data_IF_459573426234
#
_entry.id   IF_459573426234
#
_cell.length_a   1.000
_cell.length_b   1.000
_cell.length_c   1.000
_cell.angle_alpha   90.00
_cell.angle_beta   90.00
_cell.angle_gamma   90.00
#
_symmetry.space_group_name_H-M   'P 1'
#
loop_
_entity.id
_entity.type
_entity.pdbx_description
1 polymer ?
#
# COMPACT_ATOMS: atom_id res chain seq x y z
N UNK A 1 2.26 14.44 10.76
CA UNK A 1 2.43 13.31 9.86
C UNK A 1 1.31 12.47 10.25
N UNK A 2 0.77 11.74 10.05
CA UNK A 2 -0.31 10.61 10.46
C UNK A 2 0.58 9.34 10.03
N UNK A 3 0.88 8.22 11.00
CA UNK A 3 0.99 7.13 11.11
C UNK A 3 0.36 6.01 11.56
N UNK A 4 -1.39 6.52 11.45
CA UNK A 4 -1.59 5.09 11.95
C UNK A 4 -3.11 5.84 12.25
N UNK A 5 -4.22 4.83 11.60
CA UNK A 5 -5.68 5.07 11.82
C UNK A 5 -6.55 3.89 12.28
N UNK A 6 -7.08 4.04 13.18
CA UNK A 6 -7.58 3.24 14.08
C UNK A 6 -9.30 3.70 14.39
N UNK A 7 -10.13 3.31 13.57
CA UNK A 7 -11.90 3.39 13.77
C UNK A 7 -12.85 2.59 12.80
N UNK A 8 -13.51 2.76 12.15
CA UNK A 8 -14.58 2.24 11.38
C UNK A 8 -13.90 2.32 9.85
N UNK A 9 -14.17 0.57 9.21
CA UNK A 9 -13.80 1.02 8.06
C UNK A 9 -15.23 1.19 7.23
N UNK A 10 -15.54 2.26 6.58
CA UNK A 10 -16.68 3.15 5.81
C UNK A 10 -16.89 2.67 4.42
N UNK A 11 -15.99 2.60 3.90
CA UNK A 11 -16.53 2.12 2.25
C UNK A 11 -14.68 1.49 1.63
N UNK A 12 -15.06 1.01 0.96
CA UNK A 12 -13.70 0.16 0.28
C UNK A 12 -14.38 0.40 -1.62
N UNK A 13 -12.92 0.64 -2.23
CA UNK A 13 -13.43 0.63 -3.64
C UNK A 13 -11.86 -0.01 -4.28
N UNK A 14 -12.05 0.28 -5.59
CA UNK A 14 -10.24 -0.05 -6.01
C UNK A 14 -9.48 1.17 -6.06
N UNK A 15 -8.82 0.53 -5.28
CA UNK A 15 -6.99 0.88 -4.79
C UNK A 15 -7.22 2.00 -3.60
N UNK A 16 -8.87 1.84 -2.89
CA UNK A 16 -8.83 2.71 -1.68
C UNK A 16 -9.83 2.47 -0.77
N UNK A 17 -9.61 2.53 0.16
CA UNK A 17 -10.51 2.57 1.48
C UNK A 17 -10.54 3.44 2.77
N UNK A 18 -12.08 4.17 2.75
CA UNK A 18 -12.51 5.19 3.56
C UNK A 18 -12.76 4.55 5.27
N UNK A 19 -11.66 5.06 6.47
CA UNK A 19 -11.43 5.06 7.37
C UNK A 19 -12.21 6.11 8.01
N UNK A 20 -13.80 5.93 9.10
CA UNK A 20 -13.93 7.08 9.54
C UNK A 20 -13.68 6.37 11.27
N UNK A 21 -12.46 7.76 11.51
CA UNK A 21 -12.22 7.54 13.06
C UNK A 21 -12.72 9.07 13.51
N UNK A 22 -14.21 8.89 14.69
CA UNK A 22 -14.62 9.48 15.10
C UNK A 22 -15.18 10.82 14.35
N UNK A 23 -16.14 10.34 12.90
CA UNK A 23 -17.04 11.03 12.31
C UNK A 23 -16.14 11.40 11.19
N UNK A 24 -14.65 11.39 11.21
CA UNK A 24 -13.97 12.14 10.35
C UNK A 24 -13.54 10.38 9.38
N UNK A 25 -13.87 11.17 7.97
CA UNK A 25 -13.70 9.99 7.36
C UNK A 25 -12.02 10.14 6.01
N UNK A 26 -11.15 9.19 6.60
CA UNK A 26 -9.58 9.63 6.08
C UNK A 26 -9.83 8.50 4.80
N UNK A 27 -9.94 9.09 3.77
CA UNK A 27 -9.26 8.62 2.18
C UNK A 27 -8.36 7.89 2.20
N UNK A 28 -7.89 6.63 2.14
CA UNK A 28 -6.27 5.71 2.33
C UNK A 28 -6.27 4.90 1.21
N UNK A 29 -5.17 5.30 0.43
CA UNK A 29 -4.82 4.24 -1.31
C UNK A 29 -3.83 3.32 -0.29
N UNK A 30 -4.84 2.01 -0.91
CA UNK A 30 -3.93 0.85 -0.30
C UNK A 30 -3.26 -0.11 -1.64
N UNK A 31 -2.68 -1.42 -1.24
CA UNK A 31 -2.18 -2.63 -2.37
C UNK A 31 -4.19 -3.39 -2.72
N UNK A 32 -4.19 -3.67 -3.37
CA UNK A 32 -5.19 -4.96 -3.31
C UNK A 32 -4.95 -6.08 -2.44
N UNK A 33 -3.91 -6.48 -2.10
CA UNK A 33 -3.84 -7.22 -0.88
C UNK A 33 -3.95 -6.42 0.06
N UNK A 34 -3.85 -5.59 0.66
CA UNK A 34 -4.10 -4.33 1.96
C UNK A 34 -5.78 -4.88 2.07
N UNK A 35 -6.35 -4.25 0.83
CA UNK A 35 -7.85 -3.91 0.45
C UNK A 35 -8.59 -5.41 1.16
N UNK A 36 -8.13 -6.55 0.28
CA UNK A 36 -8.78 -7.56 0.10
C UNK A 36 -8.44 -8.99 1.92
N UNK A 37 -7.75 -8.08 2.64
CA UNK A 37 -7.32 -8.15 3.97
C UNK A 37 -8.39 -7.40 5.08
N UNK A 38 -9.04 -6.24 4.67
CA UNK A 38 -9.89 -5.58 5.42
C UNK A 38 -11.13 -6.24 5.82
N UNK A 39 -11.77 -6.17 6.63
CA UNK A 39 -12.84 -6.42 7.26
C UNK A 39 -13.90 -6.00 6.63
N UNK A 40 -15.12 -7.02 6.81
CA UNK A 40 -16.57 -6.02 6.41
C UNK A 40 -16.87 -4.35 6.99
N UNK A 41 -17.17 -3.69 5.88
CA UNK A 41 -17.81 -2.48 6.32
C UNK A 41 -18.54 -2.32 7.22
N UNK A 42 -18.52 -1.37 8.18
CA UNK A 42 -19.27 -1.18 9.54
C UNK A 42 -18.15 -1.95 10.55
N UNK A 43 -17.18 -2.88 10.03
CA UNK A 43 -16.36 -3.07 11.75
C UNK A 43 -14.76 -2.21 11.91
N UNK A 44 -14.66 -2.51 13.04
CA UNK A 44 -13.40 -2.29 13.46
C UNK A 44 -12.01 -2.17 12.78
N UNK A 45 -10.95 -1.58 12.36
CA UNK A 45 -9.89 -1.77 11.33
C UNK A 45 -8.62 -0.78 12.26
N UNK A 46 -7.88 -0.90 11.86
CA UNK A 46 -5.84 -0.48 12.26
C UNK A 46 -5.48 -0.83 11.05
N UNK A 47 -4.76 0.60 10.65
CA UNK A 47 -3.78 0.65 9.29
C UNK A 47 -2.91 1.72 9.35
N UNK A 48 -1.74 0.90 9.16
CA UNK A 48 -0.08 1.59 9.68
C UNK A 48 -0.15 2.42 8.28
N UNK A 49 0.58 4.18 8.47
CA UNK A 49 0.03 4.96 7.56
C UNK A 49 1.31 5.65 7.10
N UNK A 50 1.73 5.71 5.75
CA UNK A 50 2.27 6.74 5.13
C UNK A 50 1.88 8.12 4.64
N UNK A 51 2.04 8.97 5.06
CA UNK A 51 1.63 10.59 4.88
C UNK A 51 2.47 11.22 3.75
N UNK A 52 1.84 11.51 2.42
CA UNK A 52 2.87 12.40 1.26
C UNK A 52 2.08 13.64 1.60
N UNK A 53 3.10 14.59 1.98
CA UNK A 53 2.25 15.78 1.85
C UNK A 53 3.06 16.32 0.70
N UNK A 54 2.45 16.95 -0.18
CA UNK A 54 2.85 17.98 -1.48
C UNK A 54 1.91 19.52 -1.00
N UNK A 55 2.41 20.59 -2.32
CA UNK A 55 1.76 21.48 -2.12
C UNK A 55 0.49 21.45 -2.45
N UNK A 56 0.16 20.62 -3.14
CA UNK A 56 -1.57 20.36 -3.74
C UNK A 56 -2.58 19.67 -2.99
N UNK A 57 -1.86 18.72 -2.51
CA UNK A 57 -2.14 17.58 -1.64
C UNK A 57 -1.62 17.07 -0.78
N UNK A 58 -2.46 15.86 0.19
CA UNK A 58 -2.20 15.09 1.31
C UNK A 58 -2.75 14.20 0.99
N UNK A 59 -1.86 12.66 0.72
CA UNK A 59 -2.28 11.25 0.26
C UNK A 59 -1.88 10.46 2.13
N UNK A 60 -2.88 9.38 2.15
CA UNK A 60 -2.25 8.56 2.88
C UNK A 60 -2.39 7.10 2.20
N UNK A 61 -1.51 6.76 2.56
CA UNK A 61 -0.92 5.15 2.30
C UNK A 61 -1.26 4.25 3.29
N UNK A 62 -1.77 3.49 3.15
CA UNK A 62 -2.33 2.52 4.02
C UNK A 62 -1.82 1.25 3.97
N UNK A 63 -1.31 0.42 4.93
CA UNK A 63 -0.85 -1.00 4.92
C UNK A 63 -1.42 -1.87 6.03
N UNK A 64 -1.40 -3.00 6.26
CA UNK A 64 -2.13 -3.63 6.89
C UNK A 64 -1.03 -4.13 8.28
N UNK A 65 0.21 -3.91 8.53
CA UNK A 65 0.86 -4.28 9.16
C UNK A 65 2.33 -2.95 8.40
N UNK A 66 3.13 -3.20 9.89
CA UNK A 66 4.37 -1.95 9.46
C UNK A 66 5.34 -2.53 8.72
N UNK A 67 5.41 -4.34 8.26
CA UNK A 67 6.64 -4.84 7.85
C UNK A 67 5.94 -4.31 6.25
N UNK A 68 4.64 -4.88 5.09
CA UNK A 68 3.80 -4.08 4.52
C UNK A 68 4.68 -2.28 4.37
N UNK A 69 4.48 -1.54 5.28
CA UNK A 69 4.59 -0.82 5.07
C UNK A 69 5.75 -0.13 4.73
N UNK A 70 7.12 -0.95 6.05
CA UNK A 70 8.48 -0.39 5.56
C UNK A 70 9.12 -1.02 4.09
N UNK A 71 8.02 -2.17 3.41
CA UNK A 71 8.59 -2.25 2.12
C UNK A 71 8.52 -1.30 1.23
N UNK A 72 6.86 -0.53 1.15
CA UNK A 72 6.72 0.23 0.35
C UNK A 72 7.21 1.59 0.54
N UNK A 73 8.06 1.93 1.80
CA UNK A 73 9.29 2.71 1.75
C UNK A 73 10.63 2.81 0.95
N UNK A 74 10.96 1.34 1.34
CA UNK A 74 12.21 0.84 0.59
C UNK A 74 11.51 0.80 -0.78
N UNK A 75 10.45 0.24 -1.74
CA UNK A 75 10.22 0.10 -2.90
C UNK A 75 10.33 1.62 -3.42
N UNK A 76 9.70 2.44 -2.81
CA UNK A 76 9.85 3.94 -3.03
C UNK A 76 11.26 4.53 -3.63
N UNK A 77 12.17 4.02 -2.66
CA UNK A 77 13.66 4.81 -2.74
C UNK A 77 14.25 4.21 -3.98
N UNK A 78 13.98 2.98 -4.77
CA UNK A 78 14.10 2.47 -6.00
C UNK A 78 13.81 3.75 -7.15
N UNK A 79 14.90 4.04 -8.29
CA UNK A 79 14.96 4.87 -9.38
C UNK A 79 13.73 4.24 -10.42
N UNK A 80 12.67 4.96 -10.57
CA UNK A 80 11.75 4.47 -11.66
C UNK A 80 10.90 4.21 -10.35
N UNK A 81 10.79 3.98 -9.65
CA UNK A 81 9.90 3.08 -8.36
C UNK A 81 8.85 4.41 -7.64
N UNK A 82 7.56 4.95 -8.43
CA UNK A 82 7.00 5.54 -7.66
C UNK A 82 5.91 5.12 -6.99
N UNK A 83 5.37 5.82 -6.09
CA UNK A 83 3.97 5.12 -5.21
C UNK A 83 3.27 4.55 -5.73
N UNK A 84 2.70 4.58 -6.93
CA UNK A 84 1.58 3.58 -7.47
C UNK A 84 2.58 2.73 -7.73
N UNK A 85 3.70 2.44 -8.40
CA UNK A 85 4.27 1.12 -9.03
C UNK A 85 4.36 0.41 -7.25
N UNK A 86 5.01 1.10 -6.48
CA UNK A 86 5.13 0.27 -5.35
C UNK A 86 4.04 -0.15 -4.90
N UNK A 87 2.64 0.37 -4.67
CA UNK A 87 1.37 -0.17 -4.17
C UNK A 87 1.11 -1.60 -5.39
N UNK A 88 1.29 -1.13 -6.77
CA UNK A 88 1.03 -1.97 -7.68
C UNK A 88 1.80 -3.64 -7.37
N UNK A 89 3.34 -4.18 -6.88
CA UNK A 89 3.91 -4.46 -6.17
C UNK A 89 3.51 -4.92 -5.21
N UNK A 90 3.04 -4.64 -4.19
CA UNK A 90 2.45 -5.02 -3.08
C UNK A 90 1.28 -5.81 -3.27
N UNK A 91 0.44 -5.04 -4.47
CA UNK A 91 -0.74 -5.80 -4.90
C UNK A 91 -0.47 -6.88 -5.02
N UNK A 92 1.03 -7.90 -5.94
CA UNK A 92 1.05 -8.80 -6.46
C UNK A 92 2.12 -10.16 -5.85
N UNK A 93 3.06 -9.17 -4.85
CA UNK A 93 3.91 -10.13 -3.92
C UNK A 93 3.74 -9.69 -2.24
N UNK A 94 3.47 -10.21 -1.21
CA UNK A 94 3.91 -9.83 -0.15
C UNK A 94 5.60 -9.62 0.45
N UNK A 95 5.72 -9.10 1.01
CA UNK A 95 7.31 -8.99 1.49
C UNK A 95 8.62 -9.98 1.31
N UNK A 96 7.57 -11.21 2.34
CA UNK A 96 8.66 -12.40 1.98
C UNK A 96 8.79 -12.99 0.66
N UNK A 97 7.59 -13.12 -0.20
CA UNK A 97 7.56 -13.28 -2.24
C UNK A 97 8.95 -12.28 -2.27
N UNK A 98 8.81 -10.92 -2.04
CA UNK A 98 9.75 -10.11 -2.72
C UNK A 98 10.65 -10.04 -2.03
N UNK A 99 11.30 -10.78 -0.80
CA UNK A 99 12.37 -11.23 -0.60
C UNK A 99 13.42 -12.14 -1.43
N UNK A 100 12.39 -13.53 -1.92
CA UNK A 100 12.57 -14.47 -2.30
C UNK A 100 13.12 -14.50 -3.92
N UNK A 101 11.93 -13.46 -4.52
CA UNK A 101 11.73 -13.28 -6.15
C UNK A 101 13.53 -12.11 -5.76
N UNK A 102 13.65 -11.12 -5.27
CA UNK A 102 15.24 -10.67 -5.02
C UNK A 102 16.06 -11.73 -5.10
N UNK A 103 16.22 -12.11 -3.96
CA UNK A 103 17.33 -13.43 -3.98
C UNK A 103 17.23 -14.47 -5.00
N UNK A 104 16.39 -14.42 -5.63
CA UNK A 104 16.75 -15.86 -6.76
C UNK A 104 16.42 -14.83 -8.08
N UNK A 105 17.16 -13.09 -8.14
CA UNK A 105 16.70 -12.70 -9.48
C UNK A 105 15.87 -12.73 -10.34
N UNK A 106 14.34 -13.30 -9.95
CA UNK A 106 13.16 -13.72 -10.40
C UNK A 106 12.40 -12.40 -10.99
N UNK A 107 12.91 -11.48 -12.35
CA UNK A 107 12.53 -10.81 -13.01
C UNK A 107 11.08 -10.99 -13.41
N UNK A 108 10.58 -12.04 -13.64
CA UNK A 108 9.13 -12.20 -14.08
C UNK A 108 8.27 -12.35 -13.03
N UNK A 109 8.55 -12.56 -11.62
CA UNK A 109 8.07 -12.57 -10.64
C UNK A 109 7.37 -11.19 -10.44
N UNK A 110 8.23 -9.61 -10.26
CA UNK A 110 7.78 -8.59 -10.45
C UNK A 110 7.71 -8.10 -11.47
N UNK A 111 7.59 -8.06 -12.70
CA UNK A 111 7.09 -7.76 -13.77
C UNK A 111 5.91 -8.31 -14.32
N UNK A 112 4.95 -9.15 -12.74
CA UNK A 112 3.41 -8.94 -12.83
C UNK A 112 2.67 -7.84 -12.64
N UNK A 113 3.38 -6.75 -11.86
CA UNK A 113 3.13 -5.60 -11.00
C UNK A 113 2.85 -4.64 -12.45
N UNK A 114 1.55 -4.26 -12.16
CA UNK A 114 1.20 -2.84 -13.54
C UNK A 114 2.39 -1.91 -13.13
N UNK A 115 2.84 -1.68 -14.42
CA UNK A 115 3.83 -0.42 -14.30
C UNK A 115 5.12 -0.67 -14.16
N UNK A 116 5.55 -2.34 -13.89
CA UNK A 116 6.83 -2.48 -14.07
C UNK A 116 7.25 -3.52 -15.29
N UNK A 117 8.04 -2.52 -15.92
CA UNK A 117 8.95 -3.10 -17.12
C UNK A 117 10.20 -3.57 -16.82
N UNK A 118 10.88 -4.17 -18.16
CA UNK A 118 11.72 -5.67 -17.95
C UNK A 118 12.89 -4.44 -17.56
N UNK A 119 13.06 -2.86 -17.46
CA UNK A 119 14.48 -2.21 -17.46
C UNK A 119 14.14 -1.91 -15.66
N UNK A 120 12.92 -2.03 -15.05
CA UNK A 120 13.15 -1.24 -13.88
C UNK A 120 12.66 -3.19 -12.65
N UNK A 121 12.36 -3.90 -13.38
CA UNK A 121 12.48 -5.13 -12.82
C UNK A 121 14.18 -6.09 -12.54
#
# INVERSE_FOLDING_TARGET
>A
MIARLSGILAETGEGLAIVDVGGVGYLVFCSARTLSRLPETGKSVRLEIETHVREDHIHLYGFFDTTERAWFRLLVTVQGVGVRVALAILSVMTADELVQAIAAQDKAAVTRANGVGAKLA
#
